data_IF_728458413723
#
_entry.id   IF_728458413723
#
_cell.length_a   1.000
_cell.length_b   1.000
_cell.length_c   1.000
_cell.angle_alpha   90.00
_cell.angle_beta   90.00
_cell.angle_gamma   90.00
#
_symmetry.space_group_name_H-M   'P 1'
#
loop_
_entity.id
_entity.type
_entity.pdbx_description
1 polymer ?
#
# COMPACT_ATOMS: atom_id res chain seq x y z
N UNK A 1 -17.86 -27.84 0.35
CA UNK A 1 -18.84 -27.71 -0.78
C UNK A 1 -17.69 -27.34 -2.24
N UNK A 2 -17.42 -27.82 -2.73
CA UNK A 2 -16.87 -27.76 -4.24
C UNK A 2 -17.02 -25.67 -4.61
N UNK A 3 -16.19 -25.30 -4.85
CA UNK A 3 -16.20 -23.98 -5.73
C UNK A 3 -16.66 -24.10 -6.64
N UNK A 4 -17.86 -23.33 -7.20
CA UNK A 4 -18.60 -23.00 -8.70
C UNK A 4 -17.32 -22.79 -9.45
N UNK A 5 -16.85 -23.84 -10.27
CA UNK A 5 -16.39 -22.64 -11.43
C UNK A 5 -16.83 -21.51 -12.32
N UNK A 6 -17.01 -20.76 -11.95
CA UNK A 6 -17.29 -19.26 -12.96
C UNK A 6 -17.06 -19.65 -13.78
N UNK A 7 -17.88 -19.08 -14.75
CA UNK A 7 -17.18 -18.94 -16.14
C UNK A 7 -16.34 -17.52 -16.18
N UNK A 8 -15.13 -17.74 -16.63
CA UNK A 8 -13.75 -17.01 -16.79
C UNK A 8 -14.31 -15.80 -17.92
N UNK A 9 -14.97 -14.74 -17.80
CA UNK A 9 -14.79 -13.78 -19.20
C UNK A 9 -13.64 -13.26 -19.44
N UNK A 10 -13.17 -13.10 -20.71
CA UNK A 10 -12.31 -12.39 -21.25
C UNK A 10 -10.80 -13.19 -21.49
N UNK A 11 -10.80 -14.83 -21.03
CA UNK A 11 -10.01 -15.54 -21.59
C UNK A 11 -9.92 -15.67 -22.95
N UNK A 12 -8.72 -16.12 -23.33
CA UNK A 12 -8.44 -16.12 -25.28
C UNK A 12 -7.19 -16.85 -25.36
N UNK A 13 -7.29 -18.01 -26.08
CA UNK A 13 -5.86 -18.76 -26.62
C UNK A 13 -5.49 -17.26 -27.46
N UNK A 14 -5.40 -15.99 -27.64
CA UNK A 14 -4.91 -14.89 -28.06
C UNK A 14 -3.81 -14.64 -26.87
N UNK A 15 -3.84 -14.65 -25.20
CA UNK A 15 -3.47 -14.37 -24.58
C UNK A 15 -1.90 -15.46 -24.23
N UNK A 16 -1.21 -14.64 -23.99
CA UNK A 16 0.07 -15.42 -23.38
C UNK A 16 -0.25 -15.60 -22.23
N UNK A 17 0.56 -17.08 -21.84
CA UNK A 17 0.65 -18.26 -21.22
C UNK A 17 0.50 -17.27 -19.68
N UNK A 18 1.13 -16.17 -19.12
CA UNK A 18 1.43 -15.59 -17.61
C UNK A 18 0.39 -14.78 -18.01
N UNK A 19 -0.51 -13.88 -18.94
CA UNK A 19 -1.01 -13.26 -18.91
C UNK A 19 -2.59 -14.09 -18.82
N UNK A 20 -3.17 -15.14 -19.11
CA UNK A 20 -3.70 -15.67 -18.87
C UNK A 20 -4.28 -16.37 -17.48
N UNK A 21 -3.16 -16.75 -17.46
CA UNK A 21 -2.81 -17.28 -15.59
C UNK A 21 -3.33 -16.21 -14.72
N UNK A 22 -2.36 -15.31 -14.95
CA UNK A 22 -3.24 -13.68 -14.33
C UNK A 22 -4.40 -13.36 -13.87
N UNK A 23 -5.28 -13.77 -15.41
CA UNK A 23 -6.83 -13.78 -15.81
C UNK A 23 -7.38 -14.58 -14.40
N UNK A 24 -7.13 -16.18 -14.67
CA UNK A 24 -7.51 -16.72 -13.97
C UNK A 24 -7.26 -15.89 -12.68
N UNK A 25 -5.97 -15.87 -11.63
CA UNK A 25 -5.79 -16.01 -10.46
C UNK A 25 -6.40 -14.34 -10.03
N UNK A 26 -7.26 -13.43 -10.86
CA UNK A 26 -7.95 -12.53 -10.68
C UNK A 26 -9.46 -12.47 -10.48
N UNK A 27 -9.87 -13.68 -11.77
CA UNK A 27 -10.96 -14.13 -11.24
C UNK A 27 -11.75 -15.07 -10.34
N UNK A 28 -10.49 -15.35 -9.48
CA UNK A 28 -11.14 -16.45 -8.39
C UNK A 28 -9.94 -15.68 -6.97
N UNK A 29 -10.73 -14.25 -6.43
CA UNK A 29 -9.92 -13.95 -5.46
C UNK A 29 -10.57 -14.58 -3.93
N UNK A 30 -11.31 -15.55 -4.00
CA UNK A 30 -11.04 -16.26 -2.96
C UNK A 30 -10.69 -17.64 -2.49
N UNK A 31 -9.61 -17.98 -3.61
CA UNK A 31 -8.88 -18.87 -3.50
C UNK A 31 -7.50 -18.85 -3.38
N UNK A 32 -6.05 -19.68 -2.67
CA UNK A 32 -5.17 -19.48 -2.61
C UNK A 32 -4.36 -19.16 -4.20
N UNK A 33 -3.44 -18.08 -3.86
CA UNK A 33 -2.77 -17.62 -5.02
C UNK A 33 -2.46 -18.96 -6.35
N UNK A 34 -2.24 -19.15 -6.98
CA UNK A 34 -1.41 -19.99 -8.18
C UNK A 34 0.10 -20.69 -7.82
N UNK A 35 0.32 -21.85 -7.22
CA UNK A 35 1.81 -22.52 -6.96
C UNK A 35 2.10 -22.00 -5.27
N UNK A 36 1.10 -21.06 -4.59
CA UNK A 36 1.52 -21.49 -3.11
C UNK A 36 1.06 -22.27 -2.50
N UNK A 37 1.40 -22.41 -0.88
CA UNK A 37 1.29 -23.52 0.10
C UNK A 37 -0.20 -23.21 0.40
N UNK A 38 -0.78 -24.36 -0.23
CA UNK A 38 -2.60 -24.40 0.06
C UNK A 38 -3.25 -23.96 -1.34
N UNK A 39 -2.59 -23.98 -2.14
CA UNK A 39 -3.13 -24.39 -3.97
C UNK A 39 -3.59 -25.41 -4.17
N UNK A 40 -5.13 -25.39 -4.46
CA UNK A 40 -6.07 -26.25 -4.95
C UNK A 40 -6.15 -25.99 -6.37
N UNK A 41 -5.03 -25.87 -7.10
CA UNK A 41 -5.50 -24.98 -8.62
C UNK A 41 -5.36 -26.84 -9.66
N UNK A 42 -4.55 -27.20 -8.74
CA UNK A 42 -4.30 -28.69 -10.02
C UNK A 42 -6.55 -29.72 -9.67
N UNK A 43 -6.66 -29.23 -9.10
CA UNK A 43 -8.57 -29.78 -8.97
C UNK A 43 -9.35 -28.58 -10.47
N UNK A 44 -8.49 -27.41 -10.22
CA UNK A 44 -9.73 -26.46 -10.94
C UNK A 44 -9.04 -26.14 -12.41
N UNK A 45 -7.88 -26.59 -12.54
CA UNK A 45 -7.27 -25.84 -13.86
C UNK A 45 -6.40 -27.25 -14.34
N UNK A 46 -6.57 -27.47 -15.45
CA UNK A 46 -5.49 -28.82 -16.09
C UNK A 46 -4.44 -27.88 -17.37
N UNK A 47 -3.41 -28.12 -17.03
CA UNK A 47 -2.66 -27.75 -18.04
C UNK A 47 -1.94 -28.50 -18.33
N UNK A 48 -1.80 -28.56 -19.72
CA UNK A 48 -1.76 -29.66 -21.23
C UNK A 48 -0.73 -29.45 -21.99
N UNK A 49 0.25 -30.19 -22.70
CA UNK A 49 1.27 -29.77 -23.76
C UNK A 49 0.78 -30.98 -25.04
N UNK A 50 0.28 -30.54 -25.66
CA UNK A 50 -0.16 -31.78 -26.73
C UNK A 50 1.47 -32.15 -27.82
N UNK A 51 1.40 -33.35 -27.66
CA UNK A 51 2.41 -33.57 -28.55
C UNK A 51 2.39 -33.43 -29.52
N UNK A 52 2.66 -32.47 -30.41
CA UNK A 52 2.84 -31.85 -31.68
C UNK A 52 4.48 -32.01 -32.20
N UNK A 53 4.87 -31.95 -32.99
CA UNK A 53 6.04 -31.90 -33.94
C UNK A 53 6.01 -30.64 -34.47
N UNK A 54 5.04 -29.75 -34.93
CA UNK A 54 5.04 -28.56 -35.33
C UNK A 54 5.64 -27.57 -34.54
N UNK A 55 5.93 -26.17 -35.22
CA UNK A 55 6.22 -24.87 -34.05
C UNK A 55 4.90 -24.03 -33.86
N UNK A 56 4.76 -23.93 -32.77
CA UNK A 56 3.38 -22.88 -32.59
C UNK A 56 3.07 -21.58 -32.53
N UNK A 57 2.15 -21.30 -33.32
CA UNK A 57 2.01 -19.51 -33.57
C UNK A 57 2.08 -19.19 -32.61
N UNK A 58 1.85 -19.57 -31.40
CA UNK A 58 1.56 -18.90 -30.02
C UNK A 58 1.91 -20.30 -28.65
N UNK A 59 1.90 -19.26 -27.61
CA UNK A 59 2.26 -20.06 -26.59
C UNK A 59 1.17 -20.58 -26.14
N UNK A 60 -0.14 -20.30 -26.15
CA UNK A 60 -1.41 -20.86 -25.65
C UNK A 60 -2.07 -21.33 -27.00
N UNK A 61 -1.97 -22.69 -27.07
CA UNK A 61 -3.08 -23.10 -28.29
C UNK A 61 -4.41 -22.98 -28.55
N UNK A 62 -4.90 -23.80 -27.59
CA UNK A 62 -6.58 -24.07 -26.79
C UNK A 62 -6.57 -23.73 -25.48
N UNK A 63 -7.98 -22.80 -24.59
CA UNK A 63 -8.63 -22.93 -23.57
C UNK A 63 -9.42 -23.25 -23.58
N UNK A 64 -10.12 -24.65 -23.16
CA UNK A 64 -11.22 -25.48 -22.87
C UNK A 64 -11.98 -25.25 -21.90
N UNK A 65 -12.86 -24.43 -21.27
CA UNK A 65 -13.50 -24.13 -20.34
C UNK A 65 -14.90 -24.75 -20.06
N UNK A 66 -15.53 -25.80 -19.19
CA UNK A 66 -16.44 -26.87 -19.37
C UNK A 66 -17.81 -25.37 -18.88
N UNK A 67 -18.83 -25.85 -19.49
CA UNK A 67 -20.14 -25.00 -19.86
C UNK A 67 -21.42 -25.81 -19.27
N UNK A 68 -22.61 -25.18 -18.87
CA UNK A 68 -23.89 -25.52 -18.82
C UNK A 68 -23.29 -26.56 -16.90
N UNK A 69 -24.04 -27.52 -16.41
CA UNK A 69 -24.05 -28.33 -15.35
C UNK A 69 -22.69 -28.99 -14.96
N UNK A 70 -21.55 -29.02 -15.88
CA UNK A 70 -20.50 -29.84 -15.51
C UNK A 70 -19.16 -28.58 -15.69
N UNK A 71 -20.12 -27.57 -15.57
CA UNK A 71 -18.65 -25.95 -14.53
C UNK A 71 -18.56 -26.61 -13.28
N UNK A 72 -19.41 -27.05 -12.91
CA UNK A 72 -19.46 -27.32 -11.20
C UNK A 72 -18.06 -28.67 -10.68
N UNK A 73 -17.64 -29.30 -11.67
CA UNK A 73 -17.22 -31.26 -11.53
C UNK A 73 -15.71 -30.73 -12.54
N UNK A 74 -15.97 -30.07 -13.92
CA UNK A 74 -14.62 -30.47 -14.75
C UNK A 74 -13.41 -29.41 -14.27
N UNK A 75 -12.26 -29.44 -14.40
CA UNK A 75 -11.34 -28.50 -14.58
C UNK A 75 -11.10 -27.10 -15.81
N UNK A 76 -11.23 -26.20 -15.64
CA UNK A 76 -10.42 -25.32 -16.90
C UNK A 76 -9.41 -25.93 -17.69
N UNK A 77 -9.77 -26.53 -18.97
CA UNK A 77 -8.00 -27.10 -19.59
C UNK A 77 -7.35 -25.76 -20.65
N UNK A 78 -6.11 -25.34 -20.31
CA UNK A 78 -4.96 -24.79 -21.08
C UNK A 78 -4.63 -25.92 -22.49
N UNK A 79 -4.14 -25.45 -23.32
CA UNK A 79 -3.62 -26.20 -24.17
C UNK A 79 -2.43 -25.15 -24.14
N UNK A 80 -1.22 -25.28 -23.82
CA UNK A 80 0.19 -24.86 -23.83
C UNK A 80 0.71 -25.64 -24.58
N UNK A 81 1.86 -24.65 -25.28
CA UNK A 81 3.45 -25.42 -26.12
C UNK A 81 4.28 -24.67 -25.88
N UNK A 82 4.56 -23.74 -24.99
CA UNK A 82 5.84 -22.80 -24.38
C UNK A 82 6.10 -23.94 -23.32
N UNK A 83 5.53 -24.50 -22.23
CA UNK A 83 5.63 -25.35 -20.85
C UNK A 83 5.09 -26.82 -21.22
N UNK A 84 6.08 -28.07 -21.24
CA UNK A 84 5.56 -29.12 -20.87
C UNK A 84 7.33 -29.74 -21.51
N UNK A 85 6.96 -31.17 -21.75
CA UNK A 85 8.20 -32.39 -21.79
C UNK A 85 8.25 -32.56 -23.67
N UNK A 86 7.52 -32.54 -24.33
CA UNK A 86 7.31 -32.92 -25.49
C UNK A 86 7.80 -31.59 -26.38
N UNK A 87 8.46 -32.05 -27.68
CA UNK A 87 9.24 -31.06 -28.78
C UNK A 87 7.95 -30.29 -29.22
N UNK A 88 8.68 -29.18 -29.95
CA UNK A 88 9.83 -28.47 -29.81
C UNK A 88 10.79 -28.02 -28.73
N UNK A 89 9.71 -27.54 -27.85
CA UNK A 89 9.95 -26.54 -26.55
C UNK A 89 10.38 -27.74 -25.46
N UNK A 90 10.46 -29.15 -25.41
CA UNK A 90 10.77 -30.41 -23.83
C UNK A 90 11.75 -30.57 -24.11
N UNK A 91 12.21 -31.46 -23.02
CA UNK A 91 13.69 -31.88 -23.29
C UNK A 91 13.31 -33.24 -23.63
N UNK A 92 12.19 -34.22 -23.30
CA UNK A 92 12.36 -35.51 -24.13
C UNK A 92 12.65 -35.62 -25.41
N UNK A 93 13.29 -36.72 -25.60
CA UNK A 93 13.59 -36.75 -27.40
C UNK A 93 12.58 -37.03 -28.55
N UNK A 94 13.01 -36.74 -29.23
CA UNK A 94 12.08 -36.38 -30.51
C UNK A 94 10.94 -38.15 -30.46
N UNK A 95 11.80 -38.92 -31.07
CA UNK A 95 10.74 -40.12 -31.12
C UNK A 95 10.05 -40.69 -29.66
N UNK A 96 10.03 -40.08 -28.21
CA UNK A 96 9.39 -39.67 -26.98
C UNK A 96 8.02 -38.66 -27.96
N UNK A 97 8.12 -37.68 -28.65
CA UNK A 97 6.79 -37.39 -28.95
C UNK A 97 6.18 -37.72 -30.27
N UNK A 98 6.87 -38.30 -31.10
CA UNK A 98 6.30 -38.84 -32.29
C UNK A 98 5.55 -40.77 -31.57
N UNK A 99 5.89 -41.08 -30.48
CA UNK A 99 5.22 -42.05 -30.20
C UNK A 99 3.66 -41.38 -29.06
N UNK A 100 4.25 -40.56 -28.52
CA UNK A 100 2.85 -39.94 -28.04
C UNK A 100 1.96 -39.29 -28.96
N UNK A 101 2.36 -38.68 -30.00
CA UNK A 101 1.78 -38.03 -31.32
C UNK A 101 0.69 -39.14 -31.68
N UNK A 102 1.62 -40.60 -32.02
CA UNK A 102 0.89 -41.36 -32.93
C UNK A 102 -0.57 -42.60 -31.65
N UNK A 103 0.14 -42.25 -30.53
CA UNK A 103 -0.65 -43.07 -29.75
C UNK A 103 -2.23 -42.19 -29.73
N UNK A 104 -2.30 -41.27 -29.90
CA UNK A 104 -3.37 -40.16 -29.34
C UNK A 104 -3.77 -39.96 -31.19
N UNK A 105 -3.36 -40.32 -32.19
CA UNK A 105 -3.91 -40.31 -33.46
C UNK A 105 -4.37 -41.55 -33.64
N UNK A 106 -3.63 -42.87 -33.54
CA UNK A 106 -3.47 -43.93 -34.11
C UNK A 106 -4.93 -44.70 -33.11
N UNK A 107 -4.41 -44.96 -32.35
CA UNK A 107 -5.21 -45.71 -30.93
C UNK A 107 -5.96 -44.64 -30.02
N UNK A 108 -6.18 -43.77 -30.37
CA UNK A 108 -7.12 -42.75 -29.62
C UNK A 108 -6.74 -42.44 -28.33
N UNK A 109 -5.72 -43.01 -28.01
CA UNK A 109 -5.12 -43.07 -26.23
C UNK A 109 -4.49 -41.45 -25.67
N UNK A 110 -4.48 -41.25 -24.96
CA UNK A 110 -4.12 -40.03 -24.57
C UNK A 110 -3.09 -40.48 -23.26
N UNK A 111 -2.95 -41.36 -22.56
CA UNK A 111 -2.67 -41.65 -21.46
C UNK A 111 -1.19 -41.46 -21.20
N UNK A 112 0.04 -41.39 -22.18
CA UNK A 112 0.85 -41.36 -21.97
C UNK A 112 1.33 -39.27 -21.92
N UNK A 113 0.56 -38.78 -23.07
CA UNK A 113 0.69 -37.12 -22.68
C UNK A 113 -0.34 -36.64 -21.87
N UNK A 114 -1.30 -37.40 -21.13
CA UNK A 114 -1.91 -37.24 -19.63
C UNK A 114 -1.34 -37.26 -19.02
N UNK A 115 -0.38 -38.83 -18.28
CA UNK A 115 0.74 -38.78 -17.96
C UNK A 115 2.14 -37.48 -17.54
N UNK A 116 2.20 -37.30 -18.66
CA UNK A 116 3.23 -36.00 -18.92
C UNK A 116 2.61 -34.99 -18.29
N UNK A 117 1.58 -34.76 -18.81
CA UNK A 117 0.78 -33.30 -17.80
C UNK A 117 0.84 -33.73 -16.52
N UNK A 118 0.61 -34.47 -15.91
CA UNK A 118 0.43 -34.50 -14.58
C UNK A 118 2.25 -34.54 -13.84
N UNK A 119 3.00 -34.42 -14.51
CA UNK A 119 4.26 -33.59 -14.30
C UNK A 119 4.66 -32.14 -14.73
N UNK A 120 4.58 -31.87 -15.67
CA UNK A 120 4.39 -30.58 -16.15
C UNK A 120 4.11 -29.84 -15.61
N UNK A 121 2.59 -30.10 -15.26
CA UNK A 121 1.38 -28.45 -14.89
C UNK A 121 1.86 -28.21 -13.63
N UNK A 122 2.42 -28.82 -13.09
CA UNK A 122 2.61 -28.20 -11.77
C UNK A 122 3.75 -26.88 -11.93
N UNK A 123 4.75 -27.73 -12.36
CA UNK A 123 5.88 -26.88 -12.62
C UNK A 123 5.83 -25.78 -13.71
N UNK A 124 4.64 -25.89 -14.47
CA UNK A 124 4.14 -24.88 -15.25
C UNK A 124 3.69 -23.80 -14.50
N UNK A 125 2.58 -23.94 -13.09
CA UNK A 125 1.94 -23.13 -12.44
C UNK A 125 3.47 -22.43 -11.99
N UNK A 126 4.44 -23.57 -11.00
CA UNK A 126 5.67 -22.55 -10.38
C UNK A 126 6.12 -21.92 -11.08
N UNK A 127 6.37 -21.70 -12.02
CA UNK A 127 7.24 -21.24 -13.51
C UNK A 127 6.12 -20.05 -13.55
N UNK A 128 4.80 -19.59 -13.65
CA UNK A 128 3.99 -18.32 -13.87
C UNK A 128 4.33 -17.65 -12.06
N UNK A 129 3.90 -18.63 -11.24
CA UNK A 129 4.92 -18.01 -9.78
C UNK A 129 5.72 -17.65 -9.72
N UNK A 130 6.99 -18.03 -10.04
CA UNK A 130 8.17 -17.21 -9.99
C UNK A 130 8.23 -15.94 -10.75
N UNK A 131 7.75 -15.97 -12.20
CA UNK A 131 7.07 -14.69 -12.97
C UNK A 131 6.38 -13.90 -12.21
N UNK A 132 5.31 -14.48 -11.62
CA UNK A 132 4.55 -13.02 -10.57
C UNK A 132 4.93 -12.34 -9.45
N UNK A 133 6.14 -13.28 -8.59
CA UNK A 133 6.42 -12.60 -7.69
C UNK A 133 7.55 -11.29 -8.31
N UNK A 134 7.83 -11.44 -9.17
CA UNK A 134 9.01 -10.56 -9.58
C UNK A 134 8.23 -8.96 -10.30
N UNK A 135 6.84 -9.16 -10.17
CA UNK A 135 6.59 -8.18 -11.17
C UNK A 135 5.03 -7.64 -10.09
N UNK A 136 5.45 -6.30 -9.61
CA UNK A 136 4.44 -5.70 -8.65
C UNK A 136 3.34 -5.16 -8.94
N UNK A 137 3.05 -5.22 -10.14
CA UNK A 137 1.64 -5.23 -11.02
C UNK A 137 0.58 -6.12 -10.76
N UNK A 138 0.97 -7.30 -10.99
CA UNK A 138 0.62 -8.58 -10.60
C UNK A 138 0.32 -9.02 -8.98
N UNK A 139 0.89 -8.12 -8.05
CA UNK A 139 0.67 -8.04 -6.47
C UNK A 139 -0.39 -7.69 -6.39
N UNK A 140 -0.57 -6.29 -7.06
CA UNK A 140 -1.84 -5.76 -6.79
C UNK A 140 -2.87 -6.01 -7.03
N UNK A 141 -3.18 -6.67 -8.68
CA UNK A 141 -4.31 -7.34 -8.41
C UNK A 141 -5.04 -7.61 -7.13
N UNK A 142 -4.68 -8.07 -6.41
CA UNK A 142 -5.26 -8.76 -4.75
C UNK A 142 -4.81 -7.82 -4.17
N UNK A 143 -5.48 -6.77 -3.55
CA UNK A 143 -4.44 -5.59 -2.71
C UNK A 143 -4.42 -5.90 -1.38
N UNK A 144 -5.43 -6.88 -0.67
CA UNK A 144 -5.27 -7.63 0.43
C UNK A 144 -4.17 -8.44 0.89
N UNK A 145 -3.32 -9.40 0.29
CA UNK A 145 -2.15 -10.08 0.40
C UNK A 145 -1.67 -9.88 -0.95
N UNK A 146 -0.80 -8.66 -1.24
CA UNK A 146 -0.18 -7.92 -1.75
C UNK A 146 0.99 -8.11 -0.72
N UNK A 147 2.28 -9.22 -1.19
CA UNK A 147 3.38 -9.35 -0.37
C UNK A 147 4.42 -8.21 -0.40
N UNK A 148 4.67 -7.52 -1.64
CA UNK A 148 5.46 -5.98 -1.86
C UNK A 148 4.82 -4.90 -0.82
N UNK A 149 3.22 -4.83 -1.38
CA UNK A 149 2.62 -3.64 -0.50
C UNK A 149 3.19 -3.94 1.23
N UNK A 150 3.24 -5.18 1.33
CA UNK A 150 3.26 -6.16 2.79
C UNK A 150 4.55 -5.67 3.35
N UNK A 151 5.51 -5.36 2.34
CA UNK A 151 6.97 -5.18 2.68
C UNK A 151 7.39 -3.99 2.68
N UNK A 152 6.74 -3.29 2.01
CA UNK A 152 6.53 -1.75 2.36
C UNK A 152 6.42 -1.13 3.57
N UNK A 153 5.16 -1.64 3.70
CA UNK A 153 4.34 -1.31 5.05
C UNK A 153 5.41 -1.56 5.92
N UNK A 154 5.97 -2.73 6.04
CA UNK A 154 7.14 -2.89 7.30
C UNK A 154 8.41 -2.46 7.37
N UNK A 155 8.72 -1.73 6.04
CA UNK A 155 9.94 -0.86 5.77
C UNK A 155 9.46 0.86 6.67
N UNK A 156 8.50 1.31 6.36
CA UNK A 156 7.37 2.16 7.23
C UNK A 156 7.06 1.94 8.01
N UNK A 157 7.48 0.98 8.93
CA UNK A 157 7.14 0.28 10.67
C UNK A 157 5.68 0.12 10.63
N UNK A 158 5.24 0.35 9.57
CA UNK A 158 3.49 -0.70 9.97
C UNK A 158 3.88 -2.16 9.69
N UNK A 159 2.81 -2.82 10.90
CA UNK A 159 3.07 -4.64 11.12
C UNK A 159 1.12 -4.34 11.20
N UNK A 160 1.30 -5.93 10.41
CA UNK A 160 -0.65 -5.93 10.53
C UNK A 160 -0.88 -5.68 12.33
N UNK A 161 -0.13 -6.21 13.04
CA UNK A 161 -0.26 -6.46 14.70
C UNK A 161 -1.00 -4.68 15.54
N UNK A 162 -0.18 -3.94 14.77
CA UNK A 162 -0.27 -2.68 15.51
C UNK A 162 -1.69 -1.82 15.03
N UNK A 163 -3.00 -1.41 16.31
CA UNK A 163 -3.75 -0.61 15.37
C UNK A 163 -3.17 1.12 15.16
N UNK A 164 -2.72 1.33 14.09
CA UNK A 164 -2.74 2.68 13.94
C UNK A 164 -3.53 3.29 13.04
N UNK A 165 -3.49 4.86 13.76
CA UNK A 165 -4.71 5.72 13.09
C UNK A 165 -4.69 5.44 11.54
N UNK A 166 -5.84 5.66 10.82
CA UNK A 166 -6.33 5.02 9.34
C UNK A 166 -5.16 5.99 8.34
N UNK A 167 -5.32 7.58 8.70
CA UNK A 167 -4.40 8.50 8.72
C UNK A 167 -2.86 8.48 8.50
N UNK A 168 -2.78 8.08 9.78
CA UNK A 168 -1.10 7.74 9.65
C UNK A 168 -0.81 6.46 9.06
N UNK A 169 -1.40 5.86 8.93
CA UNK A 169 -0.85 4.14 7.86
C UNK A 169 -0.63 4.54 6.27
N UNK A 170 -2.13 5.36 5.50
CA UNK A 170 -1.94 6.32 4.61
C UNK A 170 -1.13 7.09 4.06
N UNK A 171 -0.57 7.95 5.07
CA UNK A 171 0.74 8.37 5.14
C UNK A 171 2.32 7.59 4.79
N UNK A 172 2.01 6.90 6.13
CA UNK A 172 3.43 5.57 5.76
C UNK A 172 3.60 4.71 4.76
N UNK A 173 2.24 4.44 4.31
CA UNK A 173 2.11 3.58 2.91
C UNK A 173 2.22 4.55 1.57
N UNK A 174 1.98 5.50 1.89
CA UNK A 174 2.10 6.67 0.36
C UNK A 174 3.39 7.01 0.75
N UNK A 175 4.83 7.03 1.77
CA UNK A 175 5.48 7.51 1.88
C UNK A 175 6.65 6.77 2.77
N UNK A 176 6.63 5.40 2.31
CA UNK A 176 8.00 4.85 2.94
C UNK A 176 9.20 5.16 3.05
N UNK A 177 9.67 5.60 2.57
CA UNK A 177 11.26 6.39 2.28
C UNK A 177 11.84 7.36 3.48
N UNK A 178 10.28 8.03 4.18
CA UNK A 178 10.28 9.26 4.82
C UNK A 178 10.26 8.78 6.23
N UNK A 179 9.87 7.66 6.12
CA UNK A 179 9.75 7.07 7.79
C UNK A 179 10.96 5.95 8.04
N UNK A 180 11.68 5.53 6.90
CA UNK A 180 13.44 5.12 7.40
C UNK A 180 14.16 5.43 8.48
N UNK A 181 14.71 4.57 9.52
CA UNK A 181 15.79 5.29 10.36
C UNK A 181 16.59 6.07 9.70
N UNK A 182 16.95 7.17 10.29
CA UNK A 182 17.73 8.43 10.35
C UNK A 182 17.61 8.87 8.87
N UNK A 183 16.44 8.78 8.34
CA UNK A 183 15.96 9.28 7.11
C UNK A 183 14.62 10.62 7.19
N UNK A 184 14.41 10.82 8.23
CA UNK A 184 13.74 12.35 8.55
C UNK A 184 13.70 13.08 8.67
N UNK A 185 13.76 14.22 7.25
CA UNK A 185 13.87 15.58 7.26
C UNK A 185 12.88 16.02 7.56
N UNK A 186 12.87 17.12 8.16
CA UNK A 186 11.48 18.62 8.34
C UNK A 186 11.22 18.80 6.86
N UNK A 187 11.85 18.90 5.67
CA UNK A 187 11.36 19.20 4.55
C UNK A 187 10.45 17.88 3.74
N UNK A 188 10.92 16.91 4.39
CA UNK A 188 9.72 15.99 3.64
C UNK A 188 8.55 15.88 4.31
N UNK A 189 8.28 15.96 5.85
CA UNK A 189 7.46 16.26 6.80
C UNK A 189 6.51 17.15 6.25
N UNK A 190 7.27 18.70 5.74
CA UNK A 190 6.55 19.84 4.95
C UNK A 190 6.36 19.08 3.62
N UNK A 191 6.56 18.43 2.97
CA UNK A 191 6.21 17.77 0.89
C UNK A 191 5.07 16.55 1.77
N UNK A 192 5.20 16.18 3.08
CA UNK A 192 3.67 15.20 2.97
C UNK A 192 2.74 16.22 3.75
N UNK A 193 2.76 17.38 4.59
CA UNK A 193 1.63 17.53 4.87
C UNK A 193 1.10 18.26 3.87
N UNK A 194 2.06 19.08 3.19
CA UNK A 194 1.50 20.04 1.97
C UNK A 194 0.32 18.95 0.76
N UNK A 195 1.10 17.79 0.65
CA UNK A 195 0.48 16.83 -0.12
C UNK A 195 -0.95 16.04 0.60
N UNK A 196 -1.07 15.76 1.85
CA UNK A 196 -2.23 15.01 2.33
C UNK A 196 -3.11 16.21 2.23
N UNK A 197 -3.29 17.47 3.17
CA UNK A 197 -4.14 18.46 3.60
C UNK A 197 -4.44 19.47 1.65
N UNK A 198 -3.53 19.32 0.88
CA UNK A 198 -3.57 20.04 0.16
C UNK A 198 -3.67 21.54 0.12
N UNK A 199 -3.13 21.65 1.25
CA UNK A 199 -2.39 23.59 1.57
C UNK A 199 -1.25 23.48 1.66
N UNK A 200 -0.58 24.72 1.17
CA UNK A 200 0.70 24.97 1.59
C UNK A 200 0.88 24.85 3.14
N UNK A 201 1.62 24.19 3.49
CA UNK A 201 2.45 23.86 4.83
C UNK A 201 4.08 24.28 4.79
N UNK A 202 4.69 25.21 5.97
CA UNK A 202 5.67 25.39 5.62
C UNK A 202 5.88 25.12 7.75
N UNK A 203 7.26 24.09 7.82
CA UNK A 203 7.81 23.59 8.72
C UNK A 203 9.27 24.33 9.51
N UNK A 204 9.15 25.02 10.90
CA UNK A 204 10.42 25.86 10.89
C UNK A 204 10.50 24.99 12.32
N UNK A 205 12.36 24.50 12.06
CA UNK A 205 12.64 23.88 13.70
C UNK A 205 13.04 25.20 13.90
N UNK A 206 13.62 24.45 15.88
CA UNK A 206 14.61 25.53 16.20
C UNK A 206 14.03 27.03 16.57
N UNK A 207 12.78 26.73 17.18
CA UNK A 207 12.51 27.88 17.67
C UNK A 207 12.63 27.67 19.16
N UNK A 208 12.98 28.94 19.79
CA UNK A 208 13.52 28.93 21.40
C UNK A 208 12.08 28.76 22.10
N UNK A 209 11.86 27.88 22.94
CA UNK A 209 10.61 27.56 24.07
C UNK A 209 11.65 27.63 26.10
N UNK A 210 10.42 28.31 26.15
CA UNK A 210 10.89 28.01 27.88
C UNK A 210 10.11 26.20 28.34
N UNK A 211 10.70 25.86 28.98
CA UNK A 211 10.17 23.81 29.23
C UNK A 211 10.20 24.50 30.50
N UNK A 212 9.31 23.96 31.58
CA UNK A 212 9.15 23.80 32.95
C UNK A 212 9.77 22.61 33.31
N UNK A 213 10.51 22.99 34.15
CA UNK A 213 11.54 22.02 34.77
C UNK A 213 11.25 21.32 36.06
N UNK A 214 10.05 20.51 35.89
CA UNK A 214 8.95 19.76 37.26
C UNK A 214 9.72 19.30 37.86
N UNK A 215 10.91 18.60 37.30
CA UNK A 215 11.63 17.69 38.42
C UNK A 215 13.08 17.73 39.29
N UNK A 216 12.82 19.28 39.02
CA UNK A 216 14.28 19.87 39.74
C UNK A 216 13.85 20.65 41.12
N UNK A 217 13.53 19.36 41.82
CA UNK A 217 12.90 19.38 43.28
C UNK A 217 14.22 19.43 44.22
N UNK A 218 15.34 19.65 44.10
CA UNK A 218 16.82 19.96 44.30
C UNK A 218 16.80 21.78 44.85
N UNK A 219 16.97 22.20 45.54
CA UNK A 219 17.23 23.78 45.83
C UNK A 219 18.76 23.45 46.08
N UNK A 220 19.00 23.86 45.28
CA UNK A 220 20.69 23.57 44.33
C UNK A 220 21.16 24.54 45.35
N UNK A 221 21.57 24.41 46.58
CA UNK A 221 22.60 25.16 47.76
C UNK A 221 24.12 25.00 47.04
N UNK A 222 24.11 23.99 46.33
CA UNK A 222 25.78 23.66 45.75
C UNK A 222 25.63 22.28 44.46
N UNK A 223 25.49 23.71 43.69
CA UNK A 223 25.02 23.51 42.26
C UNK A 223 26.31 23.32 41.57
N UNK A 224 27.01 22.28 40.42
CA UNK A 224 27.94 22.33 39.93
C UNK A 224 28.06 23.01 38.59
N UNK A 225 28.96 23.89 38.34
CA UNK A 225 28.73 24.51 36.56
C UNK A 225 28.65 23.12 35.52
N UNK A 226 28.13 23.58 35.14
CA UNK A 226 28.10 22.33 33.74
C UNK A 226 27.09 21.20 34.25
N UNK A 227 26.61 20.71 35.06
CA UNK A 227 25.77 19.77 35.40
C UNK A 227 24.76 20.07 36.24
N UNK A 228 24.27 21.26 36.67
CA UNK A 228 22.82 22.20 37.25
C UNK A 228 22.41 22.77 36.94
N UNK A 229 21.18 22.12 36.53
CA UNK A 229 20.12 23.83 35.23
C UNK A 229 19.62 24.80 37.10
N UNK A 230 19.43 26.02 36.72
CA UNK A 230 19.45 26.88 37.61
C UNK A 230 17.44 27.70 37.15
N UNK A 231 16.71 27.86 38.08
CA UNK A 231 15.48 28.53 38.00
C UNK A 231 14.38 27.55 37.71
N UNK A 232 13.11 27.80 37.42
CA UNK A 232 12.23 27.07 37.70
C UNK A 232 11.78 26.21 36.32
N UNK A 233 12.50 27.31 35.20
CA UNK A 233 12.20 26.89 33.56
C UNK A 233 13.44 26.77 32.87
N UNK A 234 13.70 26.18 32.09
CA UNK A 234 14.87 26.21 31.01
C UNK A 234 15.08 26.58 29.69
N UNK A 235 15.67 26.96 28.90
CA UNK A 235 15.37 27.62 27.56
C UNK A 235 15.87 26.67 26.68
N UNK A 236 15.35 25.97 26.10
CA UNK A 236 15.85 25.31 24.44
C UNK A 236 15.09 25.74 23.49
N UNK A 237 16.21 25.41 22.56
CA UNK A 237 15.60 25.83 21.35
C UNK A 237 15.53 24.16 20.24
N UNK A 238 16.16 22.98 20.79
CA UNK A 238 16.76 21.83 19.81
C UNK A 238 15.25 21.06 19.83
N UNK A 239 14.19 21.20 20.98
CA UNK A 239 13.30 19.97 21.02
C UNK A 239 11.68 20.68 20.34
N UNK A 240 11.93 21.70 19.67
CA UNK A 240 10.78 22.79 19.38
C UNK A 240 10.70 22.57 17.52
N UNK A 241 9.30 22.57 17.40
CA UNK A 241 8.66 22.38 15.81
C UNK A 241 7.48 23.08 15.58
N UNK A 242 7.58 24.35 15.23
CA UNK A 242 6.72 25.10 14.53
C UNK A 242 5.77 24.58 12.84
N UNK A 243 4.68 24.50 12.98
CA UNK A 243 4.55 24.15 11.67
C UNK A 243 3.26 25.50 11.00
N UNK A 244 3.20 25.81 10.01
CA UNK A 244 2.52 26.88 9.55
C UNK A 244 1.61 26.43 8.38
N UNK A 245 0.73 26.44 8.42
CA UNK A 245 -0.30 26.18 7.81
C UNK A 245 -1.00 27.13 7.65
N UNK A 246 -1.10 27.19 5.93
CA UNK A 246 -1.84 28.33 4.71
C UNK A 246 -1.22 28.77 4.06
N UNK A 247 -1.63 29.93 3.36
CA UNK A 247 -2.85 30.57 3.11
C UNK A 247 -4.09 29.75 3.03
N UNK A 248 -5.26 29.64 4.20
CA UNK A 248 -6.51 29.31 4.65
C UNK A 248 -7.10 30.95 3.85
N UNK A 249 -8.54 30.11 3.16
CA UNK A 249 -9.75 30.81 3.60
C UNK A 249 -10.63 30.42 4.14
N UNK A 250 -11.85 31.69 4.71
CA UNK A 250 -12.29 31.98 6.24
C UNK A 250 -12.94 30.75 6.25
N UNK A 251 -13.69 30.11 5.07
CA UNK A 251 -14.04 28.75 5.37
C UNK A 251 -13.01 27.18 6.13
N UNK A 252 -11.87 27.24 4.96
CA UNK A 252 -10.87 26.47 5.33
C UNK A 252 -10.13 26.20 6.82
N UNK A 253 -10.48 28.06 7.13
CA UNK A 253 -9.81 28.03 8.36
C UNK A 253 -10.69 27.28 9.29
N UNK A 254 -12.38 27.36 9.25
CA UNK A 254 -13.43 26.58 9.96
C UNK A 254 -13.36 24.92 10.35
N UNK A 255 -12.22 24.34 9.17
CA UNK A 255 -11.64 22.94 8.73
C UNK A 255 -10.68 22.69 9.92
N UNK A 256 -9.71 23.94 10.52
CA UNK A 256 -8.66 23.35 11.20
C UNK A 256 -8.79 24.04 12.21
N UNK A 257 -9.88 24.68 12.90
CA UNK A 257 -10.20 24.61 14.10
C UNK A 257 -9.73 23.91 15.76
N UNK A 258 -9.13 24.39 16.47
CA UNK A 258 -9.39 23.66 17.89
C UNK A 258 -10.62 22.70 17.92
N UNK A 259 -9.96 21.60 17.98
CA UNK A 259 -10.81 20.28 18.47
C UNK A 259 -11.42 19.87 16.77
N UNK A 260 -11.33 20.44 15.99
CA UNK A 260 -11.48 19.59 14.40
C UNK A 260 -10.75 18.62 14.05
N UNK A 261 -11.33 17.88 13.52
CA UNK A 261 -10.81 15.95 12.81
C UNK A 261 -9.00 16.67 12.25
N UNK A 262 -9.61 17.84 11.36
CA UNK A 262 -8.04 18.11 10.36
C UNK A 262 -7.05 18.04 10.94
N UNK A 263 -7.24 19.34 12.47
CA UNK A 263 -6.33 19.81 13.19
C UNK A 263 -5.56 18.36 13.98
N UNK A 264 -6.69 17.58 14.45
CA UNK A 264 -6.48 16.36 15.24
C UNK A 264 -5.30 15.24 14.11
N UNK A 265 -5.54 15.24 13.41
CA UNK A 265 -5.10 14.44 12.04
C UNK A 265 -3.48 15.27 12.29
N UNK A 266 -3.37 16.28 11.91
CA UNK A 266 -2.31 17.34 11.83
C UNK A 266 -1.36 16.97 13.27
N UNK A 267 -1.97 17.04 14.23
CA UNK A 267 -0.97 16.77 15.45
C UNK A 267 -0.59 15.44 15.33
N UNK A 268 -1.29 14.38 15.01
CA UNK A 268 -1.12 12.64 14.98
C UNK A 268 -0.07 12.65 13.78
N UNK A 269 0.01 13.08 12.89
CA UNK A 269 1.23 13.22 11.75
C UNK A 269 2.68 13.77 12.26
N UNK A 270 2.19 14.58 12.60
CA UNK A 270 3.71 15.57 13.26
C UNK A 270 4.03 14.53 14.27
N UNK A 271 3.17 13.97 15.55
CA UNK A 271 3.91 13.67 15.91
C UNK A 271 4.57 12.03 15.98
N UNK A 272 3.21 11.62 15.10
CA UNK A 272 4.06 10.10 14.61
C UNK A 272 5.61 10.47 14.05
N UNK A 273 5.83 11.76 13.19
CA UNK A 273 6.99 11.60 12.12
C UNK A 273 7.79 11.82 13.10
N UNK A 274 8.13 12.70 14.14
CA UNK A 274 9.03 13.15 14.65
C UNK A 274 9.06 12.15 16.35
N UNK A 275 7.90 11.04 16.25
CA UNK A 275 8.06 10.12 17.32
C UNK A 275 7.92 10.75 18.37
N UNK A 276 7.42 11.40 18.68
CA UNK A 276 6.82 12.16 20.43
C UNK A 276 8.16 12.72 21.02
N UNK A 277 9.27 13.61 19.83
CA UNK A 277 10.55 13.24 20.61
C UNK A 277 10.69 15.07 20.65
N UNK A 278 9.71 16.20 20.02
CA UNK A 278 10.00 17.67 19.92
C UNK A 278 8.42 18.11 20.51
N UNK A 279 7.85 19.21 21.00
CA UNK A 279 6.84 20.06 21.49
C UNK A 279 6.49 20.74 20.09
N UNK A 280 5.34 20.23 19.61
CA UNK A 280 4.71 20.92 18.02
C UNK A 280 3.81 21.91 18.63
N UNK A 281 4.11 22.91 17.87
CA UNK A 281 3.59 24.56 18.09
C UNK A 281 2.89 24.71 16.54
N UNK A 282 1.57 24.53 16.69
CA UNK A 282 1.03 24.85 15.33
C UNK A 282 0.13 26.00 14.77
N UNK A 283 0.66 26.78 14.10
CA UNK A 283 -0.02 28.19 13.68
C UNK A 283 -0.51 27.89 12.18
N UNK A 284 -1.94 28.44 12.02
CA UNK A 284 -2.57 28.81 10.79
C UNK A 284 -2.43 30.52 10.47
N UNK A 285 -2.19 30.34 9.52
CA UNK A 285 -2.01 31.44 8.39
C UNK A 285 -3.21 31.62 7.80
N UNK A 286 -4.41 32.79 7.64
CA UNK A 286 -5.79 32.79 7.25
C UNK A 286 -5.88 34.06 6.62
N UNK A 287 -5.65 33.68 5.50
CA UNK A 287 -6.25 35.10 4.43
C UNK A 287 -7.71 35.35 5.19
N UNK A 288 -8.02 36.65 5.53
CA UNK A 288 -9.16 37.44 6.11
C UNK A 288 -9.99 38.05 5.01
N UNK A 289 -11.01 37.60 4.78
CA UNK A 289 -11.81 38.53 3.72
C UNK A 289 -12.86 39.36 4.73
N UNK A 290 -13.31 40.62 4.15
CA UNK A 290 -14.41 41.41 5.05
C UNK A 290 -15.82 40.20 4.92
N UNK A 291 -16.10 39.34 4.65
CA UNK A 291 -17.09 37.96 4.75
C UNK A 291 -17.33 37.70 5.81
N UNK A 292 -16.20 37.71 6.60
CA UNK A 292 -16.18 36.66 7.64
C UNK A 292 -16.00 37.73 8.82
N UNK A 293 -16.33 39.11 8.85
CA UNK A 293 -17.44 39.51 9.90
C UNK A 293 -18.38 38.96 10.53
N UNK A 294 -18.10 38.90 12.16
CA UNK A 294 -19.52 38.00 13.01
C UNK A 294 -20.75 38.99 13.01
N UNK A 295 -21.48 38.80 12.52
CA UNK A 295 -23.47 39.34 13.16
C UNK A 295 -23.53 39.18 14.73
N UNK A 296 -23.78 40.19 15.72
CA UNK A 296 -24.10 39.26 16.86
C UNK A 296 -25.98 38.57 16.55
N UNK A 297 -25.84 37.47 17.59
CA UNK A 297 -26.11 36.22 17.39
C UNK A 297 -26.17 35.31 16.68
N UNK A 298 -25.39 35.03 15.40
CA UNK A 298 -24.36 34.30 14.31
C UNK A 298 -22.85 34.44 15.47
N UNK A 299 -22.98 32.92 14.98
CA UNK A 299 -21.49 32.07 15.43
C UNK A 299 -21.12 32.02 16.70
N UNK A 300 -19.96 31.52 16.94
CA UNK A 300 -19.39 30.56 18.15
C UNK A 300 -18.16 31.74 19.08
N UNK A 301 -17.98 32.03 19.81
CA UNK A 301 -17.31 32.86 20.51
C UNK A 301 -16.25 31.78 20.28
N UNK A 302 -14.56 32.76 19.84
CA UNK A 302 -13.05 32.20 19.49
C UNK A 302 -13.22 31.32 18.44
N UNK A 303 -14.26 31.07 17.69
CA UNK A 303 -14.25 30.26 16.33
C UNK A 303 -14.71 31.42 15.07
N UNK A 304 -15.79 32.30 15.09
CA UNK A 304 -16.22 33.06 14.20
C UNK A 304 -16.44 34.68 14.33
N UNK A 305 -15.71 34.93 15.80
CA UNK A 305 -15.42 36.24 16.04
C UNK A 305 -14.88 37.41 15.64
N UNK A 306 -14.74 37.49 14.52
CA UNK A 306 -13.97 38.33 13.66
C UNK A 306 -14.78 39.87 13.53
N UNK A 307 -13.75 40.89 14.31
CA UNK A 307 -14.64 42.29 14.40
C UNK A 307 -14.54 43.03 13.33
N UNK A 308 -13.55 43.23 12.24
CA UNK A 308 -12.78 43.80 11.59
C UNK A 308 -12.03 43.35 10.60
N UNK A 309 -12.38 42.05 9.91
CA UNK A 309 -11.70 41.15 8.63
C UNK A 309 -10.84 42.19 7.88
N UNK A 310 -10.39 41.96 7.15
CA UNK A 310 -9.27 42.90 6.37
C UNK A 310 -9.55 41.71 4.84
N UNK A 311 -8.54 42.06 4.58
CA UNK A 311 -7.93 41.32 3.27
C UNK A 311 -6.66 40.92 3.62
N UNK A 312 -6.16 41.18 5.19
CA UNK A 312 -4.18 40.88 5.45
C UNK A 312 -4.42 39.19 5.51
N UNK A 313 -3.14 38.83 5.60
CA UNK A 313 -2.69 37.27 6.24
C UNK A 313 -2.65 38.01 7.61
N UNK A 314 -3.39 36.78 8.88
CA UNK A 314 -3.15 36.79 9.97
C UNK A 314 -2.54 35.55 10.81
N UNK A 315 -2.16 35.23 11.79
CA UNK A 315 -1.45 34.19 11.84
C UNK A 315 -1.77 34.05 13.53
N UNK A 316 -2.52 32.74 13.36
CA UNK A 316 -3.44 32.28 14.72
C UNK A 316 -2.88 31.15 14.90
N UNK A 317 -2.02 31.21 16.23
CA UNK A 317 -1.81 29.66 16.97
C UNK A 317 -3.07 28.90 17.47
N UNK A 318 -3.22 27.58 17.23
CA UNK A 318 -4.35 26.44 17.43
C UNK A 318 -3.94 25.56 18.37
N UNK A 319 -2.83 25.25 18.45
CA UNK A 319 -2.10 23.91 19.08
C UNK A 319 -0.77 24.16 19.76
N UNK A 320 -0.51 23.59 20.97
CA UNK A 320 0.79 23.76 21.73
C UNK A 320 0.90 22.55 22.64
N UNK A 321 1.50 21.75 22.04
CA UNK A 321 2.07 20.63 23.24
C UNK A 321 2.16 20.74 24.90
N UNK A 322 1.78 20.63 25.80
CA UNK A 322 1.97 20.72 26.93
C UNK A 322 3.25 20.19 27.49
N UNK A 323 4.66 20.60 27.62
CA UNK A 323 5.90 21.05 28.01
C UNK A 323 5.79 19.98 29.75
#
# INVERSE_FOLDING_TARGET
>A
MPPVTQRITGISARQDFFELLRRIERASPQEARLGTCGDRSHQRIRIFQPADLSFAPREVADVRQPIGEHAATEPLTIFCRHFGLFAPYGPLPIHMTEHARNEFLARRNRAFQDFASILSQRMAVLHYRAWAQLHVAVGHDREKTNPFRSHLCQIAGLTTQQNVDQHIRRVREAFPGAYLPGRGSLYKLQEILTYYFSVPVKVAPHKGIWIDDAHNQDRQRMGHLGATRIGRRFFDVQHSLVVYIGPVSGEGYLKFQRGSDRLKTLVHLCHDFVRYRMVLDINVIIQTSPDMACSLKSGRLGRHSWLKPGTALSIRPLYRTAT
#
